data_IF_226359018777
#
_entry.id   IF_226359018777
#
_cell.length_a   1.000
_cell.length_b   1.000
_cell.length_c   1.000
_cell.angle_alpha   90.00
_cell.angle_beta   90.00
_cell.angle_gamma   90.00
#
_symmetry.space_group_name_H-M   'P 1'
#
loop_
_entity.id
_entity.type
_entity.pdbx_description
1 polymer ?
#
# COMPACT_ATOMS: atom_id res chain seq x y z
N UNK A 1 -22.38 2.85 2.56
CA UNK A 1 -21.44 3.66 2.40
C UNK A 1 -19.99 3.72 1.78
N UNK A 2 -19.23 2.25 2.71
CA UNK A 2 -18.03 2.07 1.61
C UNK A 2 -18.49 1.34 0.63
N UNK A 3 -18.06 1.24 -0.81
CA UNK A 3 -18.68 0.31 -1.85
C UNK A 3 -17.62 -0.89 -2.06
N UNK A 4 -18.32 -1.84 -1.83
CA UNK A 4 -16.76 -3.08 -2.61
C UNK A 4 -15.43 -2.58 -3.17
N UNK A 5 -15.59 -2.12 -4.27
CA UNK A 5 -14.38 -1.51 -5.16
C UNK A 5 -13.65 -0.40 -4.38
N UNK A 6 -14.36 0.14 -3.50
CA UNK A 6 -13.39 1.25 -2.66
C UNK A 6 -12.14 0.52 -2.15
N UNK A 7 -10.74 1.82 -2.81
CA UNK A 7 -9.54 1.25 -1.95
C UNK A 7 -9.25 2.49 -1.14
N UNK A 8 -9.41 3.22 -1.38
CA UNK A 8 -8.73 4.89 -1.11
C UNK A 8 -9.85 5.49 -0.01
N UNK A 9 -10.00 5.65 0.95
CA UNK A 9 -10.63 6.49 1.49
C UNK A 9 -9.92 8.20 2.15
N UNK A 10 -10.26 9.14 2.12
CA UNK A 10 -9.74 10.28 2.36
C UNK A 10 -10.59 11.24 3.32
N UNK A 11 -9.76 11.50 4.53
CA UNK A 11 -10.85 12.23 5.53
C UNK A 11 -10.22 13.70 5.60
N UNK A 12 -11.48 14.44 5.42
CA UNK A 12 -11.58 15.51 5.50
C UNK A 12 -12.56 16.18 6.64
N UNK A 13 -12.37 18.10 6.64
CA UNK A 13 -13.34 18.45 7.53
C UNK A 13 -13.94 19.80 6.56
N UNK A 14 -14.49 20.41 6.70
CA UNK A 14 -15.31 21.54 6.27
C UNK A 14 -14.57 22.78 6.48
N UNK A 15 -13.66 23.00 7.27
CA UNK A 15 -12.83 23.84 7.44
C UNK A 15 -11.68 24.20 6.36
N UNK A 16 -11.04 22.78 5.81
CA UNK A 16 -10.04 22.20 5.06
C UNK A 16 -10.72 22.86 3.82
N UNK A 17 -12.15 22.42 3.55
CA UNK A 17 -12.69 22.63 2.37
C UNK A 17 -13.03 23.98 2.13
N UNK A 18 -13.45 24.79 3.45
CA UNK A 18 -13.69 26.51 2.96
C UNK A 18 -12.53 26.75 2.88
N UNK A 19 -11.20 26.26 3.01
CA UNK A 19 -9.75 27.03 2.61
C UNK A 19 -9.38 27.14 1.07
N UNK A 20 -9.64 25.54 0.99
CA UNK A 20 -9.45 24.91 -0.67
C UNK A 20 -9.99 25.96 -1.28
N UNK A 21 -11.51 26.12 -1.36
CA UNK A 21 -11.84 26.56 -1.93
C UNK A 21 -12.04 28.14 -1.98
N UNK A 22 -11.51 28.48 -1.02
CA UNK A 22 -11.17 30.24 -0.82
C UNK A 22 -9.68 30.37 -2.01
N UNK A 23 -9.04 29.43 -1.32
CA UNK A 23 -6.91 29.31 -2.27
C UNK A 23 -7.16 29.03 -3.53
N UNK A 24 -8.63 27.88 -4.25
CA UNK A 24 -8.94 28.13 -5.49
C UNK A 24 -9.70 26.95 -5.57
N UNK A 25 -10.61 27.33 -6.13
CA UNK A 25 -11.64 27.37 -6.78
C UNK A 25 -11.50 25.53 -7.95
N UNK A 26 -10.81 25.52 -8.29
CA UNK A 26 -9.74 25.32 -9.35
C UNK A 26 -9.71 23.45 -8.78
N UNK A 27 -8.50 23.61 -7.64
CA UNK A 27 -8.34 23.31 -6.66
C UNK A 27 -9.23 21.75 -5.85
N UNK A 28 -10.09 23.40 -5.47
CA UNK A 28 -11.47 22.32 -4.95
C UNK A 28 -12.42 21.54 -5.51
N UNK A 29 -12.69 22.24 -7.01
CA UNK A 29 -13.80 21.46 -7.49
C UNK A 29 -12.46 19.58 -7.90
N UNK A 30 -11.53 20.07 -8.11
CA UNK A 30 -10.68 18.67 -8.89
C UNK A 30 -10.09 17.83 -7.61
N UNK A 31 -9.99 18.33 -6.02
CA UNK A 31 -10.05 17.62 -4.96
C UNK A 31 -11.49 17.01 -5.00
N UNK A 32 -12.37 17.66 -5.04
CA UNK A 32 -13.86 17.11 -4.87
C UNK A 32 -14.48 16.05 -5.74
N UNK A 33 -13.35 15.85 -7.10
CA UNK A 33 -14.09 14.67 -8.46
C UNK A 33 -14.03 13.54 -7.56
N UNK A 34 -15.68 12.87 -7.99
CA UNK A 34 -14.98 11.58 -7.62
C UNK A 34 -14.24 10.63 -8.16
N UNK A 35 -13.80 9.83 -7.48
CA UNK A 35 -12.98 8.29 -8.17
C UNK A 35 -13.79 7.56 -8.43
N UNK A 36 -13.83 6.46 -8.75
CA UNK A 36 -14.53 4.71 -8.87
C UNK A 36 -13.82 4.30 -7.49
N UNK A 37 -12.97 4.58 -7.20
CA UNK A 37 -11.81 3.50 -6.42
C UNK A 37 -11.75 4.38 -5.13
N UNK A 38 -12.24 5.79 -4.69
CA UNK A 38 -12.07 6.51 -4.04
C UNK A 38 -13.03 7.02 -3.14
N UNK A 39 -13.20 6.93 -2.10
CA UNK A 39 -13.97 7.81 -1.49
C UNK A 39 -13.87 9.21 -0.32
N UNK A 40 -14.83 10.06 -0.45
CA UNK A 40 -13.91 11.07 0.24
C UNK A 40 -15.26 11.31 1.63
N UNK A 41 -14.75 11.61 2.80
CA UNK A 41 -15.44 11.04 4.42
C UNK A 41 -15.53 12.78 4.76
N UNK A 42 -16.53 13.51 5.05
CA UNK A 42 -16.24 14.99 5.45
C UNK A 42 -16.89 14.84 7.49
N UNK A 43 -15.76 14.71 7.92
CA UNK A 43 -16.16 14.69 9.25
C UNK A 43 -16.61 16.32 9.94
N UNK A 44 -17.12 16.57 10.88
CA UNK A 44 -17.91 16.02 11.70
C UNK A 44 -19.57 15.34 11.18
N UNK A 45 -19.71 15.34 9.81
CA UNK A 45 -21.12 15.22 9.50
C UNK A 45 -21.72 13.93 9.07
N UNK A 46 -20.96 12.87 9.81
CA UNK A 46 -21.55 11.45 9.97
C UNK A 46 -22.38 11.21 10.85
N UNK A 47 -23.40 10.31 10.55
CA UNK A 47 -24.83 10.30 11.44
C UNK A 47 -24.01 8.85 12.30
N UNK A 48 -24.77 8.23 13.34
CA UNK A 48 -24.26 7.25 14.09
C UNK A 48 -24.00 6.02 13.26
N UNK A 49 -25.12 5.71 12.04
CA UNK A 49 -25.40 4.85 11.27
C UNK A 49 -23.93 4.24 10.22
N UNK A 50 -23.47 5.50 9.76
CA UNK A 50 -22.67 5.90 8.91
C UNK A 50 -21.05 5.30 9.38
N UNK A 51 -21.25 6.11 10.99
CA UNK A 51 -20.01 5.88 11.76
C UNK A 51 -19.68 4.06 12.11
N UNK A 52 -20.58 3.61 12.26
CA UNK A 52 -21.06 2.14 13.08
C UNK A 52 -20.43 1.37 11.50
N UNK A 53 -21.27 1.89 10.84
CA UNK A 53 -21.01 1.23 9.55
C UNK A 53 -19.29 1.36 9.10
N UNK A 54 -18.82 2.26 9.19
CA UNK A 54 -17.46 2.94 9.02
C UNK A 54 -16.06 2.13 9.48
N UNK A 55 -16.60 1.75 10.84
CA UNK A 55 -15.42 1.08 12.39
C UNK A 55 -15.59 -0.25 11.54
N UNK A 56 -16.60 -0.89 10.88
CA UNK A 56 -16.25 -2.28 10.19
C UNK A 56 -15.46 -2.55 9.26
N UNK A 57 -14.61 -1.17 8.91
CA UNK A 57 -13.54 -1.61 7.63
C UNK A 57 -12.56 -0.95 8.09
N UNK A 58 -12.43 0.25 9.20
CA UNK A 58 -11.16 1.40 9.78
C UNK A 58 -11.45 1.16 10.76
N UNK A 59 -10.29 1.08 11.71
CA UNK A 59 -9.97 1.61 13.06
C UNK A 59 -10.44 2.47 13.43
N UNK A 60 -11.16 2.80 14.56
CA UNK A 60 -11.14 3.81 14.43
C UNK A 60 -10.55 4.90 15.19
N UNK A 61 -9.31 4.77 15.38
CA UNK A 61 -8.24 5.81 15.44
C UNK A 61 -7.96 6.40 14.86
N UNK A 62 -7.91 6.07 12.98
CA UNK A 62 -7.51 6.08 12.21
C UNK A 62 -8.79 7.52 11.47
N UNK A 63 -9.91 7.13 11.66
CA UNK A 63 -10.98 8.12 11.62
C UNK A 63 -10.85 9.84 11.71
N UNK A 64 -10.08 10.10 11.22
CA UNK A 64 -9.42 11.60 11.36
C UNK A 64 -9.45 12.52 10.60
N UNK A 65 -9.72 13.89 10.51
CA UNK A 65 -9.17 15.17 9.15
C UNK A 65 -7.52 14.69 9.10
N UNK A 66 -7.46 15.02 7.79
CA UNK A 66 -5.84 14.45 7.36
C UNK A 66 -5.52 12.96 6.63
N UNK A 67 -5.92 12.00 7.57
CA UNK A 67 -6.18 10.55 7.17
C UNK A 67 -6.19 10.37 5.88
N UNK A 68 -5.24 9.62 4.82
CA UNK A 68 -5.84 8.62 3.98
C UNK A 68 -5.69 7.61 4.61
N UNK A 69 -6.65 6.37 4.28
CA UNK A 69 -6.59 5.07 4.19
C UNK A 69 -6.50 4.47 2.95
N UNK A 70 -5.52 3.40 2.83
CA UNK A 70 -5.29 2.02 1.91
C UNK A 70 -6.02 0.53 2.18
N UNK A 71 -6.55 0.32 1.09
CA UNK A 71 -7.15 -1.28 1.02
C UNK A 71 -6.26 -1.76 0.03
N UNK A 72 -5.83 -3.25 0.87
CA UNK A 72 -5.33 -3.94 -0.69
C UNK A 72 -5.85 -4.91 -1.04
N UNK A 73 -5.79 -5.74 -2.26
CA UNK A 73 -6.83 -6.52 -2.65
C UNK A 73 -7.15 -8.00 -1.98
N UNK A 74 -6.30 -7.68 -0.68
CA UNK A 74 -6.37 -9.06 -0.06
C UNK A 74 -6.94 -9.01 1.46
N UNK A 75 -7.40 -7.71 1.68
CA UNK A 75 -8.26 -7.65 2.80
C UNK A 75 -9.23 -6.56 2.83
N UNK A 76 -10.32 -6.94 3.80
CA UNK A 76 -11.37 -5.79 3.70
C UNK A 76 -10.95 -4.96 4.50
N UNK A 77 -9.66 -4.63 5.06
CA UNK A 77 -9.71 -3.30 6.87
C UNK A 77 -8.88 -2.67 5.34
N UNK A 78 -8.73 -0.99 6.01
CA UNK A 78 -8.36 -0.37 5.54
C UNK A 78 -7.53 -0.06 6.14
N UNK A 79 -5.86 0.50 5.90
CA UNK A 79 -4.96 1.02 6.68
C UNK A 79 -4.44 1.87 6.12
N UNK A 80 -3.53 2.99 7.39
CA UNK A 80 -2.73 4.12 6.88
C UNK A 80 -1.98 4.02 5.27
N UNK A 81 -2.43 4.99 4.45
CA UNK A 81 -1.70 5.18 3.39
C UNK A 81 -0.53 5.26 3.34
N UNK A 82 0.43 6.18 4.49
CA UNK A 82 1.81 5.82 4.50
C UNK A 82 2.23 4.59 5.10
N UNK A 83 1.76 3.68 5.53
CA UNK A 83 1.81 2.39 5.76
C UNK A 83 1.92 1.51 4.12
N UNK A 84 0.97 1.67 3.53
CA UNK A 84 0.74 0.95 2.65
C UNK A 84 1.96 -0.43 2.03
N UNK A 85 3.51 0.67 1.67
CA UNK A 85 4.40 0.41 0.85
C UNK A 85 4.98 -1.12 1.77
N UNK A 86 5.78 -0.55 2.76
CA UNK A 86 6.16 -1.76 4.00
C UNK A 86 5.58 -2.96 4.15
N UNK A 87 3.98 -2.83 4.96
CA UNK A 87 3.18 -2.99 5.73
C UNK A 87 2.83 -4.40 4.46
N UNK A 88 1.86 -3.45 3.00
CA UNK A 88 1.90 -4.73 2.43
C UNK A 88 2.70 -5.36 1.50
N UNK A 89 3.89 -5.26 1.22
CA UNK A 89 5.59 -5.98 1.08
C UNK A 89 5.32 -7.55 2.16
N UNK A 90 5.51 -7.08 3.35
CA UNK A 90 5.64 -8.36 4.92
C UNK A 90 4.40 -8.44 4.49
N UNK A 91 3.05 -8.43 4.46
CA UNK A 91 2.22 -9.04 4.48
C UNK A 91 2.00 -9.38 3.43
N UNK A 92 2.08 -9.08 2.05
CA UNK A 92 1.72 -10.64 1.16
C UNK A 92 2.94 -11.22 0.41
N UNK A 93 3.81 -11.19 1.28
CA UNK A 93 4.81 -12.18 1.40
C UNK A 93 4.68 -13.27 2.49
N UNK A 94 3.85 -12.64 3.48
CA UNK A 94 3.62 -13.61 4.84
C UNK A 94 2.53 -14.86 3.95
N UNK A 95 1.59 -14.13 3.62
CA UNK A 95 0.32 -15.12 2.82
C UNK A 95 1.14 -15.80 1.75
N UNK A 96 2.50 -15.08 0.89
CA UNK A 96 2.74 -16.42 -0.02
C UNK A 96 3.50 -17.13 0.44
N UNK A 97 4.51 -17.11 1.69
CA UNK A 97 5.12 -18.40 2.73
C UNK A 97 4.34 -18.92 3.29
N UNK A 98 2.66 -18.74 3.65
CA UNK A 98 1.58 -19.54 4.60
C UNK A 98 1.05 -20.50 3.17
N UNK A 99 0.76 -20.31 1.92
CA UNK A 99 0.30 -20.55 0.70
C UNK A 99 1.42 -21.78 0.72
N UNK A 100 2.93 -21.46 0.01
CA UNK A 100 3.97 -22.45 0.17
C UNK A 100 3.97 -23.69 0.53
N UNK A 101 3.83 -23.22 2.26
CA UNK A 101 4.09 -23.94 3.10
C UNK A 101 2.81 -25.46 2.98
N UNK A 102 1.34 -24.91 3.04
CA UNK A 102 0.63 -25.55 3.09
C UNK A 102 0.59 -26.53 1.65
N UNK A 103 1.26 -25.99 0.53
CA UNK A 103 1.95 -26.72 -1.02
C UNK A 103 2.85 -28.00 -0.35
N UNK A 104 3.21 -27.87 0.62
CA UNK A 104 4.29 -29.09 0.72
C UNK A 104 5.55 -28.13 0.85
N UNK A 105 5.87 -27.08 0.57
CA UNK A 105 7.35 -26.44 0.85
C UNK A 105 8.12 -27.02 1.81
N UNK A 106 9.55 -27.40 1.46
CA UNK A 106 10.26 -27.35 3.00
C UNK A 106 11.32 -25.72 2.96
N UNK A 107 11.45 -25.56 2.12
CA UNK A 107 11.97 -23.91 2.00
C UNK A 107 11.53 -22.71 1.42
N UNK A 108 11.45 -22.10 2.56
CA UNK A 108 11.22 -20.03 1.85
C UNK A 108 11.88 -19.58 1.79
N UNK A 109 12.88 -18.82 0.63
CA UNK A 109 13.65 -17.86 1.27
C UNK A 109 13.84 -16.82 0.32
N UNK A 110 13.97 -15.55 0.81
CA UNK A 110 14.32 -14.36 -0.04
C UNK A 110 15.65 -14.56 -0.26
N UNK A 111 15.84 -14.03 -2.09
CA UNK A 111 17.22 -14.39 -2.26
C UNK A 111 18.06 -13.17 -2.26
N UNK A 112 17.09 -12.05 -2.98
CA UNK A 112 17.50 -10.47 -3.19
C UNK A 112 15.82 -9.68 -2.91
N UNK A 113 16.23 -8.66 -1.94
CA UNK A 113 15.05 -7.31 -1.97
C UNK A 113 15.59 -6.12 -3.05
N UNK A 114 14.36 -6.21 -3.90
CA UNK A 114 15.60 -4.60 -4.83
C UNK A 114 14.41 -3.51 -4.09
N UNK A 115 15.31 -2.13 -4.31
CA UNK A 115 13.87 -1.39 -4.37
C UNK A 115 13.89 -0.61 -5.53
N UNK A 116 12.70 -0.37 -6.16
CA UNK A 116 12.16 -0.36 -7.56
C UNK A 116 11.77 1.56 -7.40
N UNK A 117 12.52 2.49 -7.96
CA UNK A 117 12.23 3.61 -7.96
C UNK A 117 10.49 3.91 -8.79
N UNK A 118 9.90 4.49 -8.57
CA UNK A 118 8.31 4.71 -9.38
C UNK A 118 8.77 6.37 -10.00
N UNK A 119 9.64 6.45 -10.95
CA UNK A 119 9.62 8.07 -11.23
C UNK A 119 8.19 7.84 -11.92
N UNK A 120 7.72 8.86 -11.56
CA UNK A 120 7.09 9.35 -13.00
C UNK A 120 7.52 9.84 -14.23
N UNK A 121 7.15 9.13 -15.25
CA UNK A 121 6.85 9.74 -16.55
C UNK A 121 6.53 10.92 -16.83
N UNK A 122 6.15 11.96 -15.97
CA UNK A 122 5.73 13.34 -15.27
C UNK A 122 6.81 14.15 -15.96
N UNK A 123 8.27 13.68 -16.23
CA UNK A 123 8.59 15.14 -17.08
C UNK A 123 8.12 15.76 -18.66
N UNK A 124 6.62 16.27 -17.80
CA UNK A 124 6.21 17.36 -19.35
C UNK A 124 7.14 18.41 -17.69
N UNK A 125 8.25 19.39 -18.75
CA UNK A 125 8.66 20.49 -18.76
C UNK A 125 7.60 21.57 -18.04
N UNK A 126 6.92 21.14 -16.99
CA UNK A 126 6.33 23.29 -16.77
C UNK A 126 8.19 24.02 -15.93
N UNK A 127 8.98 24.48 -17.38
CA UNK A 127 9.65 25.87 -16.85
C UNK A 127 8.29 26.33 -16.43
N UNK A 128 8.27 26.62 -15.14
CA UNK A 128 8.08 27.91 -14.54
C UNK A 128 9.05 28.90 -14.03
N UNK A 129 9.42 29.44 -14.88
CA UNK A 129 10.49 30.40 -14.54
C UNK A 129 10.00 31.22 -13.27
N UNK A 130 10.46 31.49 -12.31
CA UNK A 130 9.84 31.70 -10.87
C UNK A 130 10.78 31.82 -9.62
N UNK A 131 12.04 32.62 -9.94
CA UNK A 131 12.46 32.46 -8.41
C UNK A 131 11.93 32.93 -7.37
N UNK A 132 11.95 31.78 -6.79
CA UNK A 132 11.69 31.80 -5.08
C UNK A 132 12.36 30.75 -4.03
N UNK A 133 13.66 30.97 -3.85
CA UNK A 133 13.91 30.44 -2.83
C UNK A 133 13.93 29.88 -1.53
N UNK A 134 12.68 29.07 -1.51
CA UNK A 134 12.57 28.41 -0.14
C UNK A 134 13.26 27.95 0.59
N UNK A 135 13.61 28.38 1.99
CA UNK A 135 14.81 27.95 2.67
C UNK A 135 14.58 26.35 2.93
N UNK A 136 15.84 25.03 2.13
CA UNK A 136 15.83 23.86 2.66
C UNK A 136 16.59 24.21 3.78
N UNK A 137 15.87 24.12 4.75
CA UNK A 137 16.06 24.27 6.35
C UNK A 137 16.27 22.78 6.54
N UNK A 138 17.81 22.15 6.71
CA UNK A 138 18.10 21.34 7.55
C UNK A 138 17.53 19.97 7.95
N UNK A 139 16.68 19.36 7.24
CA UNK A 139 15.87 18.18 7.75
C UNK A 139 16.29 17.20 6.85
N UNK A 140 17.25 17.29 5.96
CA UNK A 140 17.77 16.51 5.48
C UNK A 140 18.40 15.33 5.49
N UNK A 141 19.16 15.52 6.59
CA UNK A 141 20.49 14.49 7.23
C UNK A 141 19.84 13.90 8.48
N UNK A 142 18.96 14.36 9.10
CA UNK A 142 18.35 13.76 10.20
C UNK A 142 17.52 12.72 9.64
N UNK A 143 16.78 12.92 8.31
CA UNK A 143 15.25 12.24 7.82
C UNK A 143 16.04 11.03 7.23
N UNK A 144 17.12 11.24 6.24
CA UNK A 144 17.68 10.35 5.53
C UNK A 144 18.10 9.15 6.62
N UNK A 145 18.26 9.69 7.53
CA UNK A 145 18.53 8.22 8.79
C UNK A 145 17.72 7.51 8.79
N UNK A 146 16.61 8.28 9.31
CA UNK A 146 14.93 7.80 9.41
C UNK A 146 14.76 6.99 8.66
N UNK A 147 14.73 7.32 7.39
CA UNK A 147 14.42 6.35 6.12
C UNK A 147 14.81 5.21 6.47
N UNK A 148 16.30 5.17 6.36
CA UNK A 148 17.43 4.25 6.39
C UNK A 148 17.35 2.78 7.02
N UNK A 149 16.57 3.30 8.49
CA UNK A 149 16.03 2.74 9.77
C UNK A 149 14.99 2.03 9.38
N UNK A 150 13.74 2.66 8.55
CA UNK A 150 12.76 2.03 8.47
C UNK A 150 12.64 1.30 7.42
N UNK A 151 13.49 1.52 6.69
CA UNK A 151 13.71 0.53 5.53
C UNK A 151 14.31 -0.79 5.77
N UNK A 152 15.60 -0.61 6.55
CA UNK A 152 15.88 -1.77 7.36
C UNK A 152 15.33 -2.47 8.21
N UNK A 153 14.39 -1.96 8.66
CA UNK A 153 13.66 -3.09 10.00
C UNK A 153 12.22 -3.49 9.33
N UNK A 154 11.70 -2.81 7.54
CA UNK A 154 11.10 -3.76 6.85
C UNK A 154 11.70 -5.27 5.99
N UNK A 155 12.94 -4.47 5.70
CA UNK A 155 13.83 -6.16 4.88
C UNK A 155 14.32 -7.17 6.23
N UNK A 156 14.40 -6.63 7.39
CA UNK A 156 14.64 -7.39 8.46
C UNK A 156 13.02 -8.44 8.89
N UNK A 157 12.02 -7.53 8.83
CA UNK A 157 10.56 -8.39 8.81
C UNK A 157 10.35 -8.99 8.18
N UNK A 158 11.04 -9.01 6.29
CA UNK A 158 10.24 -9.57 5.03
C UNK A 158 11.79 -11.12 5.25
N UNK A 159 12.85 -10.75 5.80
CA UNK A 159 13.87 -11.48 6.35
C UNK A 159 13.20 -12.58 7.05
N UNK A 160 13.30 -12.34 8.25
CA UNK A 160 12.82 -13.33 9.07
C UNK A 160 11.52 -14.12 8.69
N UNK A 161 10.63 -13.46 7.94
CA UNK A 161 9.10 -15.03 7.39
C UNK A 161 9.72 -15.83 6.47
N UNK A 162 11.32 -16.10 6.54
CA UNK A 162 11.65 -16.87 5.56
C UNK A 162 11.23 -17.98 6.33
N UNK A 163 10.94 -19.29 5.86
CA UNK A 163 10.53 -20.57 6.30
C UNK A 163 11.17 -21.83 5.62
N UNK A 164 11.43 -22.53 7.02
CA UNK A 164 11.80 -24.11 6.77
C UNK A 164 11.16 -24.67 7.48
N UNK A 165 11.09 -25.88 6.61
CA UNK A 165 9.88 -27.18 7.68
C UNK A 165 10.06 -28.18 7.26
N UNK A 166 9.09 -29.44 7.70
CA UNK A 166 9.62 -30.53 7.04
C UNK A 166 9.90 -30.56 5.74
N UNK A 167 8.78 -30.15 4.87
CA UNK A 167 8.36 -30.48 3.43
C UNK A 167 7.75 -31.87 3.47
N UNK A 168 6.65 -32.10 2.12
CA UNK A 168 5.75 -32.86 1.95
C UNK A 168 4.84 -32.90 0.68
N UNK A 169 4.28 -33.86 0.91
CA UNK A 169 2.50 -33.47 -0.06
C UNK A 169 1.95 -32.67 0.14
N UNK A 170 1.76 -31.99 -0.94
CA UNK A 170 0.77 -30.67 -1.17
C UNK A 170 -0.79 -30.80 -0.36
N UNK A 171 -1.15 -30.55 0.97
CA UNK A 171 -1.94 -30.20 1.03
C UNK A 171 -3.29 -28.84 0.58
N UNK A 172 -4.03 -29.35 -0.94
CA UNK A 172 -4.32 -28.95 -1.63
C UNK A 172 -5.93 -27.84 -0.85
N UNK A 173 -6.72 -28.57 0.38
CA UNK A 173 -7.84 -28.10 0.34
C UNK A 173 -7.17 -26.60 1.56
N UNK A 174 -6.28 -27.18 2.83
CA UNK A 174 -5.76 -25.76 3.09
C UNK A 174 -5.19 -24.79 2.39
N UNK A 175 -4.62 -24.67 0.90
CA UNK A 175 -4.03 -24.04 0.20
C UNK A 175 -5.12 -23.25 -0.36
N UNK A 176 -6.36 -24.07 -0.92
CA UNK A 176 -7.41 -23.31 -1.38
C UNK A 176 -8.48 -22.37 -0.55
N UNK A 177 -8.51 -22.71 0.89
CA UNK A 177 -8.67 -22.42 2.14
C UNK A 177 -7.87 -20.92 2.08
N UNK A 178 -6.88 -20.34 2.17
CA UNK A 178 -5.94 -19.44 2.42
C UNK A 178 -6.25 -18.72 0.70
N UNK A 179 -6.33 -19.24 -0.66
CA UNK A 179 -6.66 -18.42 -2.00
C UNK A 179 -8.14 -17.67 -1.07
N UNK A 180 -8.95 -18.36 -1.29
CA UNK A 180 -10.11 -18.06 -0.62
C UNK A 180 -10.41 -16.91 0.30
N UNK A 181 -10.03 -17.37 1.46
CA UNK A 181 -9.64 -16.43 2.61
C UNK A 181 -9.59 -14.68 2.33
N UNK A 182 -8.15 -14.96 1.97
CA UNK A 182 -7.70 -13.70 0.87
C UNK A 182 -8.08 -12.83 -0.47
N UNK A 183 -9.29 -13.61 -1.30
CA UNK A 183 -9.09 -13.34 -2.55
C UNK A 183 -8.34 -13.24 -3.37
N UNK A 184 -7.03 -14.46 -3.67
CA UNK A 184 -5.97 -14.48 -3.69
C UNK A 184 -6.43 -15.26 -5.28
N UNK A 185 -7.26 -15.78 -5.98
CA UNK A 185 -7.63 -16.56 -7.31
C UNK A 185 -7.13 -15.82 -8.56
N UNK A 186 -7.22 -14.55 -8.03
CA UNK A 186 -7.12 -13.22 -9.19
C UNK A 186 -5.31 -13.03 -9.34
N UNK A 187 -4.37 -13.15 -8.27
CA UNK A 187 -2.99 -13.05 -8.45
C UNK A 187 -2.37 -14.05 -9.13
N UNK A 188 -2.02 -13.94 -10.14
CA UNK A 188 -1.04 -14.83 -11.09
C UNK A 188 -0.08 -15.51 -10.04
N UNK A 189 0.37 -14.49 -9.35
CA UNK A 189 1.34 -15.17 -8.24
C UNK A 189 0.99 -16.83 -7.46
N UNK A 190 -0.30 -16.47 -7.18
CA UNK A 190 -0.70 -17.73 -6.29
C UNK A 190 -1.32 -18.64 -6.90
N UNK A 191 -1.64 -18.30 -7.85
CA UNK A 191 -2.72 -18.76 -8.27
C UNK A 191 -1.67 -19.76 -9.18
N UNK A 192 -0.78 -19.14 -9.94
CA UNK A 192 0.48 -20.12 -10.57
C UNK A 192 0.95 -21.10 -9.82
N UNK A 193 1.84 -21.00 -8.35
CA UNK A 193 2.26 -21.74 -7.88
C UNK A 193 1.37 -22.72 -7.49
N UNK A 194 0.02 -22.95 -6.69
CA UNK A 194 -0.98 -23.50 -6.40
C UNK A 194 -1.35 -24.66 -7.80
N UNK A 195 -1.28 -24.19 -8.89
CA UNK A 195 -1.34 -24.98 -10.25
C UNK A 195 -0.36 -25.59 -10.19
N UNK A 196 0.84 -25.20 -10.32
CA UNK A 196 2.09 -26.16 -10.14
C UNK A 196 2.26 -27.36 -9.60
N UNK A 197 1.97 -27.15 -8.20
CA UNK A 197 1.64 -27.91 -7.26
C UNK A 197 1.10 -29.03 -6.79
N UNK A 198 -0.55 -28.18 -7.69
CA UNK A 198 -1.58 -29.71 -8.08
C UNK A 198 -1.27 -30.86 -9.34
N UNK A 199 -0.23 -30.66 -9.90
CA UNK A 199 0.46 -31.51 -10.95
C UNK A 199 0.99 -32.97 -10.20
N UNK A 200 0.59 -34.02 -10.25
CA UNK A 200 1.14 -34.88 -9.95
C UNK A 200 2.46 -36.01 -10.28
N UNK A 201 2.20 -35.80 -11.69
CA UNK A 201 3.14 -36.85 -12.72
C UNK A 201 4.20 -36.13 -12.80
N UNK A 202 4.72 -34.81 -12.17
CA UNK A 202 6.11 -33.77 -12.38
C UNK A 202 6.08 -33.15 -11.49
N UNK A 203 6.64 -33.62 -10.12
CA UNK A 203 6.87 -32.94 -8.70
C UNK A 203 7.35 -31.37 -8.63
N UNK A 204 6.79 -30.34 -8.80
CA UNK A 204 7.91 -29.43 -8.54
C UNK A 204 8.57 -29.48 -7.40
N UNK A 205 9.93 -29.77 -7.55
CA UNK A 205 11.10 -29.78 -6.83
C UNK A 205 11.46 -27.75 -6.46
N UNK A 206 11.62 -27.30 -7.51
CA UNK A 206 12.28 -25.99 -6.78
C UNK A 206 11.86 -24.67 -7.76
N UNK A 207 11.30 -24.04 -7.35
CA UNK A 207 11.02 -22.44 -8.11
C UNK A 207 11.69 -21.25 -7.76
N UNK A 208 11.93 -20.33 -8.48
CA UNK A 208 12.38 -18.64 -8.56
C UNK A 208 11.10 -18.17 -8.82
N UNK A 209 10.96 -17.42 -7.82
CA UNK A 209 9.34 -16.40 -8.01
C UNK A 209 9.88 -14.70 -8.02
N UNK A 210 9.24 -13.61 -8.21
CA UNK A 210 9.78 -12.41 -8.29
C UNK A 210 8.29 -12.07 -8.06
N UNK A 211 7.96 -11.77 -6.35
CA UNK A 211 7.28 -10.73 -6.20
C UNK A 211 7.49 -8.86 -6.57
N UNK A 212 6.89 -8.63 -7.56
CA UNK A 212 6.56 -7.31 -7.78
C UNK A 212 5.97 -6.32 -7.16
N UNK A 213 6.07 -5.52 -6.42
CA UNK A 213 4.94 -4.61 -5.55
C UNK A 213 5.18 -3.37 -6.73
N UNK A 214 5.45 -3.27 -7.78
CA UNK A 214 5.40 -2.03 -8.89
C UNK A 214 4.23 -1.40 -8.78
N UNK A 215 3.19 -2.68 -9.22
CA UNK A 215 1.57 -2.53 -9.91
C UNK A 215 0.81 -1.73 -8.65
N UNK A 216 1.20 -2.39 -7.72
CA UNK A 216 0.01 -2.44 -6.35
C UNK A 216 0.54 -0.74 -6.08
N UNK A 217 1.75 -0.62 -6.04
CA UNK A 217 1.91 0.77 -5.77
C UNK A 217 1.76 2.04 -6.85
N UNK A 218 1.58 1.63 -8.07
CA UNK A 218 1.28 2.33 -8.43
C UNK A 218 -0.15 2.80 -9.20
N UNK A 219 -1.01 1.57 -8.91
CA UNK A 219 -2.61 1.81 -8.06
C UNK A 219 -3.09 2.63 -7.46
N UNK A 220 -2.34 2.03 -6.35
CA UNK A 220 -2.74 2.87 -4.74
C UNK A 220 -1.67 4.16 -4.96
N UNK A 221 -1.26 4.40 -5.41
CA UNK A 221 -0.29 6.16 -5.75
C UNK A 221 -0.56 6.45 -6.86
N UNK A 222 -1.48 6.73 -7.80
CA UNK A 222 -2.04 7.09 -8.78
C UNK A 222 -2.19 8.63 -8.75
N UNK A 223 -2.16 9.19 -9.85
CA UNK A 223 -1.75 10.53 -10.15
C UNK A 223 -2.77 11.54 -9.55
N UNK A 224 -3.93 10.99 -9.17
CA UNK A 224 -5.48 11.98 -8.55
C UNK A 224 -4.60 11.52 -7.44
N UNK A 225 -4.48 10.39 -6.48
CA UNK A 225 -4.00 10.33 -5.20
C UNK A 225 -3.13 11.23 -4.81
N UNK A 226 -2.12 11.06 -5.98
CA UNK A 226 -0.82 12.29 -5.52
C UNK A 226 -1.37 13.50 -5.77
N UNK A 227 -2.20 13.96 -6.75
CA UNK A 227 -2.48 15.28 -6.64
C UNK A 227 -3.47 15.80 -5.48
N UNK A 228 -4.01 14.80 -4.97
CA UNK A 228 -4.79 15.05 -3.59
C UNK A 228 -4.28 15.47 -2.24
N UNK A 229 -3.47 14.24 -2.17
CA UNK A 229 -2.21 14.39 -1.40
C UNK A 229 -1.43 15.84 -1.51
N UNK A 230 -1.23 15.96 -2.68
CA UNK A 230 -0.18 17.40 -2.56
C UNK A 230 -1.20 18.46 -2.19
N UNK A 231 -2.47 18.28 -2.45
CA UNK A 231 -3.55 19.52 -2.50
C UNK A 231 -3.93 19.68 -0.72
N UNK A 232 -3.56 18.21 0.26
CA UNK A 232 -3.65 18.32 1.59
C UNK A 232 -2.47 18.48 1.85
N UNK A 233 -1.38 18.60 1.58
CA UNK A 233 0.10 18.63 2.50
C UNK A 233 -0.06 20.45 2.15
N UNK A 234 -0.46 21.01 1.16
CA UNK A 234 -0.66 22.79 0.89
C UNK A 234 -1.43 23.05 2.11
N UNK A 235 -2.67 22.37 2.14
CA UNK A 235 -3.58 23.41 3.81
C UNK A 235 -3.15 22.99 4.75
N UNK A 236 -2.70 21.24 5.06
CA UNK A 236 -2.50 21.26 6.55
C UNK A 236 -0.72 21.56 7.27
N UNK A 237 -0.56 23.05 6.50
CA UNK A 237 0.68 23.22 6.46
C UNK A 237 0.55 24.18 8.04
N UNK A 238 1.35 23.11 8.92
CA UNK A 238 1.41 23.65 10.85
C UNK A 238 1.25 22.52 11.38
N UNK A 239 -0.16 21.51 11.11
CA UNK A 239 -0.50 20.50 11.67
C UNK A 239 0.33 19.13 12.07
N UNK A 240 -0.10 18.29 13.15
CA UNK A 240 0.42 16.81 12.80
C UNK A 240 0.49 15.76 11.60
N UNK A 241 -1.01 16.54 10.91
CA UNK A 241 -1.08 15.72 9.88
C UNK A 241 -0.41 15.91 8.37
N UNK A 242 0.09 17.07 8.35
CA UNK A 242 1.23 17.25 7.30
C UNK A 242 2.38 16.28 7.27
N UNK A 243 2.68 16.01 8.47
CA UNK A 243 3.59 14.59 8.33
C UNK A 243 3.37 13.43 7.59
N UNK A 244 2.24 12.95 8.19
CA UNK A 244 1.39 12.00 7.65
C UNK A 244 1.21 11.96 6.11
N UNK A 245 0.84 13.03 5.24
CA UNK A 245 0.61 13.41 4.07
C UNK A 245 2.11 13.19 3.00
N UNK A 246 3.58 14.03 3.96
CA UNK A 246 4.37 14.20 3.12
C UNK A 246 4.88 12.70 2.96
N UNK A 247 5.06 11.59 4.19
CA UNK A 247 5.37 10.38 4.12
C UNK A 247 4.96 9.18 3.06
N UNK A 248 3.33 10.07 3.05
CA UNK A 248 2.91 8.84 2.22
C UNK A 248 3.40 9.30 0.81
N UNK A 249 3.51 10.87 0.54
CA UNK A 249 4.03 11.19 -0.61
C UNK A 249 5.41 10.28 -1.26
N UNK A 250 6.20 10.52 -0.20
CA UNK A 250 7.73 10.17 -0.29
C UNK A 250 7.22 8.54 -0.53
N UNK A 251 6.81 7.88 0.20
CA UNK A 251 6.71 6.71 -0.28
C UNK A 251 6.01 5.92 -1.60
N UNK A 252 5.09 6.72 -1.70
CA UNK A 252 4.58 6.85 -3.30
C UNK A 252 5.79 6.39 -4.69
N UNK A 253 7.09 6.77 -4.12
CA UNK A 253 7.95 7.21 -4.85
C UNK A 253 8.90 5.29 -5.20
N UNK A 254 8.59 4.49 -4.21
CA UNK A 254 9.43 3.73 -3.98
C UNK A 254 8.73 2.47 -3.90
N UNK A 255 8.82 0.68 -4.70
CA UNK A 255 7.95 -0.31 -4.35
C UNK A 255 9.23 -0.87 -3.94
N UNK A 256 8.85 -2.37 -3.48
CA UNK A 256 9.81 -3.40 -3.56
C UNK A 256 9.52 -4.42 -4.11
N UNK A 257 10.98 -5.21 -4.96
CA UNK A 257 10.38 -5.98 -5.50
C UNK A 257 11.25 -7.66 -4.76
N UNK A 258 11.08 -8.82 -4.77
CA UNK A 258 11.22 -9.76 -3.95
C UNK A 258 12.06 -10.48 -5.12
N UNK A 259 13.26 -10.97 -4.82
CA UNK A 259 13.55 -12.77 -5.43
C UNK A 259 13.42 -13.30 -4.13
N UNK A 260 12.27 -14.45 -4.31
CA UNK A 260 12.23 -15.76 -3.85
C UNK A 260 12.11 -16.91 -4.54
N UNK A 261 13.20 -17.81 -3.67
CA UNK A 261 13.29 -19.67 -3.92
C UNK A 261 12.32 -20.23 -2.79
N UNK A 262 11.49 -21.36 -3.43
CA UNK A 262 10.39 -22.36 -3.10
C UNK A 262 11.46 -23.33 -3.35
N UNK A 263 11.33 -24.62 -2.25
CA UNK A 263 12.03 -25.72 -2.21
C UNK A 263 10.77 -26.37 -1.74
N UNK A 264 10.42 -27.73 -2.53
CA UNK A 264 9.51 -28.61 -1.93
C UNK A 264 10.21 -29.89 -1.99
#
# INVERSE_FOLDING_TARGET
MIEPYTQKIFFVDNELLADLKQDSIVEYKNFMTPQIDSRMIVIPDLSAQQINELITYVPATEIRVGNVLAKTGYTNQFGPLDEFAGDHATRKFRIWVQLCIALGAKKVAVKNIEKIHIQNQDQSDINVDGSLKAPVVSADASFKRKTSEEENAINEKILSLAAEATGGEPDLAAAEEILTFYDLHKDDMFRSMYEMRRIKSNTLLRHDFTLDLTQDMKRMFDASTKAKLKVMSKICKGGIDASVVNKSLEKSQTALKLSIVVEF
#
